data_IF_547268413738
#
_entry.id   IF_547268413738
#
_cell.length_a   1.000
_cell.length_b   1.000
_cell.length_c   1.000
_cell.angle_alpha   90.00
_cell.angle_beta   90.00
_cell.angle_gamma   90.00
#
_symmetry.space_group_name_H-M   'P 1'
#
loop_
_entity.id
_entity.type
_entity.pdbx_description
1 polymer ?
#
# COMPACT_ATOMS: atom_id res chain seq x y z
N UNK A 1 -44.14 -38.65 -26.34
CA UNK A 1 -42.59 -38.70 -26.27
C UNK A 1 -42.12 -37.69 -26.53
N UNK A 2 -41.72 -36.62 -25.93
CA UNK A 2 -40.97 -35.10 -26.05
C UNK A 2 -39.71 -35.23 -25.63
N UNK A 3 -38.50 -35.24 -26.40
CA UNK A 3 -37.46 -35.25 -26.84
C UNK A 3 -36.89 -33.77 -26.10
N UNK A 4 -35.97 -33.51 -25.36
CA UNK A 4 -35.89 -32.38 -24.80
C UNK A 4 -34.33 -32.05 -25.04
N UNK A 5 -34.28 -30.87 -26.03
CA UNK A 5 -33.07 -30.41 -26.79
C UNK A 5 -32.11 -30.05 -25.41
N UNK A 6 -31.36 -29.68 -24.86
CA UNK A 6 -29.72 -29.29 -24.32
C UNK A 6 -30.13 -27.97 -24.18
N UNK A 7 -30.24 -26.86 -23.63
CA UNK A 7 -30.18 -25.44 -23.58
C UNK A 7 -28.43 -24.96 -22.78
N UNK A 8 -27.93 -24.27 -23.09
CA UNK A 8 -26.46 -24.23 -22.86
C UNK A 8 -26.55 -23.37 -21.89
N UNK A 9 -24.97 -23.21 -20.64
CA UNK A 9 -25.40 -22.49 -19.68
C UNK A 9 -24.89 -20.80 -19.98
N UNK A 10 -25.92 -19.77 -19.77
CA UNK A 10 -25.89 -18.39 -19.22
C UNK A 10 -26.67 -18.18 -19.57
N UNK A 11 -27.89 -18.10 -19.25
CA UNK A 11 -28.79 -17.03 -19.14
C UNK A 11 -29.35 -16.13 -18.17
N UNK A 12 -28.64 -14.83 -18.17
CA UNK A 12 -28.58 -13.90 -17.21
C UNK A 12 -30.09 -13.42 -16.97
N UNK A 13 -31.00 -13.82 -16.15
CA UNK A 13 -32.06 -13.17 -16.01
C UNK A 13 -32.72 -12.32 -14.87
N UNK A 14 -32.42 -10.55 -15.38
CA UNK A 14 -32.42 -9.33 -14.62
C UNK A 14 -33.96 -9.47 -13.80
N UNK A 15 -33.28 -10.01 -12.24
CA UNK A 15 -34.90 -10.19 -11.27
C UNK A 15 -33.89 -9.04 -10.86
N UNK A 16 -35.10 -8.03 -9.96
CA UNK A 16 -34.57 -6.90 -9.48
C UNK A 16 -35.26 -6.94 -8.32
N UNK A 17 -35.84 -8.28 -7.93
CA UNK A 17 -36.88 -8.72 -6.65
C UNK A 17 -36.16 -10.06 -6.00
N UNK A 18 -34.79 -10.20 -6.04
CA UNK A 18 -34.30 -11.45 -5.48
C UNK A 18 -34.10 -11.35 -3.91
N UNK A 19 -35.14 -12.03 -2.91
CA UNK A 19 -35.05 -11.75 -1.48
C UNK A 19 -33.88 -13.23 -1.74
N UNK A 20 -32.75 -13.01 -1.04
CA UNK A 20 -31.92 -13.79 -0.65
C UNK A 20 -31.93 -14.97 0.20
N UNK A 21 -32.77 -15.33 0.49
CA UNK A 21 -33.04 -16.69 1.78
C UNK A 21 -32.20 -17.77 1.26
N UNK A 22 -30.48 -17.76 2.10
CA UNK A 22 -29.53 -18.71 1.89
C UNK A 22 -29.60 -19.98 2.68
N UNK A 23 -30.50 -20.56 2.08
CA UNK A 23 -30.61 -22.17 2.48
C UNK A 23 -29.28 -23.29 2.12
N UNK A 24 -28.19 -22.44 3.39
CA UNK A 24 -27.19 -23.04 3.13
C UNK A 24 -27.70 -24.58 3.73
N UNK A 25 -27.42 -26.01 2.71
CA UNK A 25 -27.57 -26.57 3.13
C UNK A 25 -26.58 -27.51 4.03
N UNK A 26 -26.12 -27.53 4.45
CA UNK A 26 -24.61 -28.32 5.28
C UNK A 26 -24.59 -29.76 5.18
N UNK A 27 -23.95 -30.41 4.66
CA UNK A 27 -23.58 -31.30 4.10
C UNK A 27 -23.35 -32.94 5.21
N UNK A 28 -24.11 -33.65 5.91
CA UNK A 28 -24.12 -33.94 7.14
C UNK A 28 -22.50 -34.99 6.81
N UNK A 29 -21.30 -34.78 8.06
CA UNK A 29 -19.85 -35.37 8.08
C UNK A 29 -19.21 -34.58 8.48
N UNK A 30 -19.26 -33.26 8.49
CA UNK A 30 -17.99 -32.21 9.41
C UNK A 30 -18.43 -31.97 10.98
N UNK A 31 -17.36 -32.55 11.60
CA UNK A 31 -17.28 -32.62 13.29
C UNK A 31 -17.10 -31.22 13.51
N UNK A 32 -17.88 -30.51 14.83
CA UNK A 32 -17.89 -29.01 14.68
C UNK A 32 -16.93 -29.16 16.23
N UNK A 33 -16.51 -28.05 16.25
CA UNK A 33 -15.50 -28.22 17.78
C UNK A 33 -16.51 -28.16 19.32
N UNK A 34 -16.71 -28.17 19.93
CA UNK A 34 -17.55 -28.38 21.29
C UNK A 34 -17.03 -27.00 21.71
N UNK A 35 -17.04 -25.77 21.69
CA UNK A 35 -16.90 -24.77 22.97
C UNK A 35 -18.08 -24.97 23.54
N UNK A 36 -18.38 -25.01 25.12
CA UNK A 36 -18.90 -24.92 26.28
C UNK A 36 -19.83 -24.25 26.40
N UNK A 37 -21.67 -24.22 26.28
CA UNK A 37 -22.64 -22.96 26.39
C UNK A 37 -22.26 -22.53 27.60
N UNK A 38 -22.41 -21.30 28.12
CA UNK A 38 -22.75 -20.57 29.27
C UNK A 38 -23.65 -20.03 28.38
N UNK A 39 -25.21 -19.87 29.14
CA UNK A 39 -26.30 -19.34 28.66
C UNK A 39 -26.28 -18.17 28.82
N UNK A 40 -26.97 -17.59 28.01
CA UNK A 40 -27.64 -16.22 27.83
C UNK A 40 -28.49 -15.88 26.54
N UNK A 41 -29.55 -15.57 27.31
CA UNK A 41 -30.91 -15.75 26.62
C UNK A 41 -30.91 -15.05 25.50
N UNK A 42 -31.43 -15.28 24.43
CA UNK A 42 -32.45 -14.72 23.59
C UNK A 42 -31.70 -13.18 22.56
N UNK A 43 -30.15 -12.80 22.77
CA UNK A 43 -30.30 -11.42 21.72
C UNK A 43 -29.79 -12.00 20.77
N UNK A 44 -30.03 -12.15 18.84
CA UNK A 44 -29.86 -12.06 17.94
C UNK A 44 -29.07 -10.68 18.20
N UNK A 45 -27.86 -11.19 17.53
CA UNK A 45 -26.72 -10.04 17.42
C UNK A 45 -27.06 -9.82 16.09
N UNK A 46 -27.76 -8.53 15.53
CA UNK A 46 -27.97 -7.97 14.15
C UNK A 46 -26.59 -7.21 14.14
N UNK A 47 -25.44 -8.16 13.52
CA UNK A 47 -24.60 -7.23 12.83
C UNK A 47 -24.90 -6.15 12.30
N UNK A 48 -25.39 -5.35 12.84
CA UNK A 48 -25.88 -4.06 11.62
C UNK A 48 -24.50 -3.90 10.73
N UNK A 49 -24.47 -4.48 9.68
CA UNK A 49 -23.59 -3.52 8.14
C UNK A 49 -23.98 -2.58 8.19
N UNK A 50 -23.16 -1.33 8.98
CA UNK A 50 -23.79 0.04 8.75
C UNK A 50 -23.31 0.22 7.22
N UNK A 51 -24.07 -0.13 6.20
CA UNK A 51 -24.39 0.13 4.93
C UNK A 51 -23.33 1.80 5.09
N UNK A 52 -22.87 2.18 4.73
CA UNK A 52 -22.19 3.20 4.17
C UNK A 52 -23.24 3.57 3.29
N UNK A 53 -24.12 4.78 3.92
CA UNK A 53 -25.39 4.96 3.00
C UNK A 53 -24.38 5.88 1.72
N UNK A 54 -24.34 5.33 0.87
CA UNK A 54 -23.96 6.02 -0.26
C UNK A 54 -24.69 6.89 -0.87
N UNK A 55 -24.62 8.23 -1.02
CA UNK A 55 -25.16 9.89 -1.71
C UNK A 55 -25.88 9.29 -2.79
N UNK A 56 -27.24 9.55 -2.74
CA UNK A 56 -27.67 9.56 -3.65
C UNK A 56 -27.27 9.96 -5.38
N UNK A 57 -27.02 11.29 -4.75
CA UNK A 57 -26.68 12.11 -6.05
C UNK A 57 -24.78 12.22 -5.80
N UNK A 58 -23.98 11.88 -5.76
CA UNK A 58 -22.74 12.14 -5.58
C UNK A 58 -21.92 12.30 -7.23
N UNK A 59 -22.58 13.63 -7.79
CA UNK A 59 -21.35 13.39 -8.88
C UNK A 59 -19.74 13.79 -8.86
N UNK A 60 -19.32 13.16 -7.57
CA UNK A 60 -18.01 12.60 -7.93
C UNK A 60 -17.70 11.68 -8.72
N UNK A 61 -16.87 12.42 -9.55
CA UNK A 61 -15.98 11.71 -10.81
C UNK A 61 -15.67 10.53 -10.38
N UNK A 62 -15.63 9.39 -10.53
CA UNK A 62 -15.49 8.22 -10.22
C UNK A 62 -14.03 8.42 -9.19
N UNK A 63 -13.13 8.98 -9.92
CA UNK A 63 -11.88 9.65 -9.84
C UNK A 63 -11.71 10.17 -8.08
N UNK A 64 -12.75 11.01 -8.21
CA UNK A 64 -12.95 11.71 -6.60
C UNK A 64 -13.30 11.13 -5.21
N UNK A 65 -13.53 9.45 -5.45
CA UNK A 65 -14.21 8.59 -4.25
C UNK A 65 -12.64 7.97 -3.57
N UNK A 66 -11.69 7.79 -4.47
CA UNK A 66 -10.06 7.12 -4.39
C UNK A 66 -9.38 8.21 -3.84
N UNK A 67 -9.82 9.65 -3.73
CA UNK A 67 -8.51 10.65 -3.80
C UNK A 67 -8.91 11.93 -3.36
N UNK A 68 -8.71 12.19 -1.73
CA UNK A 68 -9.61 12.87 -1.32
C UNK A 68 -8.42 14.36 -2.20
N UNK A 69 -9.16 15.59 -1.76
CA UNK A 69 -8.38 16.48 -2.62
C UNK A 69 -7.88 17.37 -1.61
N UNK A 70 -7.45 16.90 -0.72
CA UNK A 70 -6.93 17.68 0.55
C UNK A 70 -5.72 16.40 1.79
N UNK A 71 -4.63 16.36 1.34
CA UNK A 71 -3.64 16.04 2.11
C UNK A 71 -4.17 16.14 3.40
N UNK A 72 -4.57 14.65 4.22
CA UNK A 72 -5.25 14.62 5.56
C UNK A 72 -3.53 15.02 6.71
N UNK A 73 -3.83 15.60 7.76
CA UNK A 73 -2.79 15.91 7.88
C UNK A 73 -2.03 15.21 9.01
N UNK A 74 -2.88 14.07 9.36
CA UNK A 74 -1.97 12.76 9.69
C UNK A 74 -0.93 11.84 8.80
N UNK A 75 -0.83 12.56 7.06
CA UNK A 75 -0.13 11.42 6.43
C UNK A 75 1.20 12.59 6.01
N UNK A 76 0.78 13.93 5.99
CA UNK A 76 2.06 15.14 6.01
C UNK A 76 2.45 14.69 6.92
N UNK A 77 2.19 14.70 8.32
CA UNK A 77 3.09 14.69 9.90
C UNK A 77 3.87 13.14 9.90
N UNK A 78 3.38 12.46 9.64
CA UNK A 78 3.90 10.87 9.50
C UNK A 78 5.00 10.73 8.50
N UNK A 79 4.48 11.48 7.32
CA UNK A 79 6.05 11.39 6.37
C UNK A 79 7.00 11.93 6.46
N UNK A 80 6.96 13.32 7.67
CA UNK A 80 8.00 14.15 7.78
C UNK A 80 8.88 13.42 9.18
N UNK A 81 7.83 12.59 9.80
CA UNK A 81 8.73 12.14 11.09
C UNK A 81 9.62 11.22 10.63
N UNK A 82 8.78 10.65 9.27
CA UNK A 82 9.89 9.59 8.50
C UNK A 82 11.22 10.11 8.19
N UNK A 83 11.47 10.85 7.75
CA UNK A 83 12.97 12.26 7.88
C UNK A 83 13.80 12.19 8.57
N UNK A 84 13.29 11.99 10.05
CA UNK A 84 14.14 12.50 11.22
C UNK A 84 15.29 11.11 11.90
N UNK A 85 14.74 9.83 11.21
CA UNK A 85 16.07 8.67 11.76
C UNK A 85 16.98 9.60 10.38
N UNK A 86 16.63 9.66 9.19
CA UNK A 86 17.73 9.96 8.16
C UNK A 86 18.20 10.98 8.53
N UNK A 87 17.82 12.25 9.17
CA UNK A 87 18.63 13.49 9.29
C UNK A 87 19.81 12.83 10.60
N UNK A 88 19.06 12.44 11.93
CA UNK A 88 19.60 11.99 13.10
C UNK A 88 20.49 11.54 12.76
N UNK A 89 21.11 10.21 12.08
CA UNK A 89 22.24 9.32 11.67
C UNK A 89 22.77 10.02 10.35
N UNK A 90 22.79 11.08 9.49
CA UNK A 90 23.27 11.96 8.45
C UNK A 90 24.22 12.58 9.28
N UNK A 91 23.51 13.56 10.52
CA UNK A 91 24.29 14.23 11.22
C UNK A 91 25.58 13.46 12.08
N UNK A 92 25.01 12.24 12.52
CA UNK A 92 25.51 11.19 13.65
C UNK A 92 26.89 11.18 12.80
N UNK A 93 26.90 10.46 11.49
CA UNK A 93 27.97 10.32 10.41
C UNK A 93 28.89 11.14 10.49
N UNK A 94 28.47 12.55 10.23
CA UNK A 94 29.07 13.67 10.50
C UNK A 94 30.16 13.97 11.68
N UNK A 95 29.48 14.01 12.94
CA UNK A 95 30.05 14.49 13.58
C UNK A 95 30.30 13.67 15.02
N UNK A 96 29.94 12.55 14.96
CA UNK A 96 30.59 11.37 16.15
C UNK A 96 32.01 10.96 15.83
N UNK A 97 32.66 10.12 16.82
CA UNK A 97 33.85 9.44 16.29
C UNK A 97 34.43 8.44 15.64
N UNK A 98 35.22 8.35 15.21
CA UNK A 98 35.13 7.60 13.42
C UNK A 98 34.96 6.17 13.95
N UNK A 99 35.31 5.68 15.65
CA UNK A 99 34.61 4.33 15.33
C UNK A 99 33.15 3.95 15.14
N UNK A 100 32.45 5.06 15.70
CA UNK A 100 30.54 4.88 15.27
C UNK A 100 30.64 5.43 14.08
N UNK A 101 31.03 6.32 12.85
CA UNK A 101 30.59 6.83 11.73
C UNK A 101 30.35 5.56 11.25
N UNK A 102 30.92 4.68 10.96
CA UNK A 102 30.45 3.24 10.41
C UNK A 102 29.50 2.97 10.43
N UNK A 103 28.92 2.82 12.02
CA UNK A 103 27.89 2.22 12.10
C UNK A 103 26.82 2.86 11.93
N UNK A 104 26.72 4.67 12.18
CA UNK A 104 25.74 5.51 11.71
C UNK A 104 25.44 5.58 10.35
N UNK A 105 26.04 5.53 9.41
CA UNK A 105 26.08 4.94 7.91
C UNK A 105 25.59 3.73 7.56
N UNK A 106 25.93 2.87 8.24
CA UNK A 106 25.41 1.70 8.23
C UNK A 106 23.89 1.72 8.38
N UNK A 107 23.56 2.14 9.87
CA UNK A 107 22.02 2.50 10.12
C UNK A 107 21.45 3.04 9.09
N UNK A 108 21.97 4.11 8.72
CA UNK A 108 21.47 5.04 7.56
C UNK A 108 20.81 4.33 6.37
N UNK A 109 21.60 3.58 6.20
CA UNK A 109 21.43 2.85 4.51
C UNK A 109 19.97 1.53 4.99
N UNK A 110 20.36 0.85 5.92
CA UNK A 110 19.42 -0.01 6.62
C UNK A 110 17.66 0.26 7.01
N UNK A 111 18.22 1.88 7.50
CA UNK A 111 16.56 2.30 7.39
C UNK A 111 16.07 3.03 5.92
N UNK A 112 17.35 3.18 5.25
CA UNK A 112 16.59 3.64 3.61
C UNK A 112 15.89 2.00 3.04
N UNK A 113 16.41 1.30 3.02
CA UNK A 113 15.76 -0.13 2.21
C UNK A 113 14.64 -0.35 3.61
N UNK A 114 14.30 -0.17 4.77
CA UNK A 114 13.30 -0.04 5.41
C UNK A 114 12.10 0.66 4.71
N UNK A 115 12.42 1.58 4.58
CA UNK A 115 11.75 3.15 3.60
C UNK A 115 11.29 2.55 2.47
N UNK A 116 12.15 2.00 1.93
CA UNK A 116 12.13 2.03 -0.16
C UNK A 116 10.93 0.10 0.16
N UNK A 117 11.07 -0.21 1.45
CA UNK A 117 9.71 -1.36 1.61
C UNK A 117 8.59 -0.79 1.68
N UNK A 118 7.88 -0.16 2.67
CA UNK A 118 7.39 0.67 2.72
C UNK A 118 7.03 1.37 1.60
N UNK A 119 7.75 1.81 0.73
CA UNK A 119 6.83 2.98 -0.47
C UNK A 119 6.48 1.19 -1.35
N UNK A 120 6.74 0.51 -1.58
CA UNK A 120 7.05 -0.95 -2.39
C UNK A 120 5.17 -1.23 -1.99
N UNK A 121 4.87 -1.24 0.04
CA UNK A 121 3.59 -1.26 0.14
C UNK A 121 2.36 -0.43 -0.23
N UNK A 122 2.62 0.24 -0.73
CA UNK A 122 2.20 1.83 -0.97
C UNK A 122 1.39 0.94 -2.84
N UNK A 123 2.53 0.62 -3.12
CA UNK A 123 1.68 0.17 -4.04
C UNK A 123 1.28 -0.57 -4.68
N UNK A 124 0.90 -1.76 -3.80
CA UNK A 124 0.35 -2.80 -3.56
C UNK A 124 -1.06 -2.22 -2.85
N UNK A 125 -1.43 -1.54 -1.91
CA UNK A 125 -2.52 -0.62 -1.23
C UNK A 125 -3.36 -0.29 -2.32
N UNK A 126 -2.45 0.83 -3.80
CA UNK A 126 -2.73 1.55 -4.85
C UNK A 126 -3.62 0.36 -5.63
N UNK A 127 -3.55 -0.37 -5.69
CA UNK A 127 -3.24 -2.03 -7.21
C UNK A 127 -4.61 -2.00 -6.44
N UNK A 128 -4.95 -2.73 -4.97
CA UNK A 128 -6.14 -3.87 -4.40
C UNK A 128 -6.84 -2.83 -3.88
N UNK A 129 -6.84 -1.31 -4.02
CA UNK A 129 -7.87 -0.47 -4.03
C UNK A 129 -8.62 -0.14 -5.28
N UNK A 130 -8.13 0.13 -6.26
CA UNK A 130 -8.74 0.56 -7.48
C UNK A 130 -9.07 -1.17 -8.16
N UNK A 131 -8.50 -1.73 -8.01
CA UNK A 131 -8.80 -3.26 -8.42
C UNK A 131 -10.15 -3.60 -8.00
N UNK A 132 -10.05 -3.36 -6.53
CA UNK A 132 -11.82 -3.18 -5.62
C UNK A 132 -12.69 -2.34 -6.11
N UNK A 133 -12.53 -1.03 -6.36
CA UNK A 133 -13.57 0.21 -6.82
C UNK A 133 -14.11 -0.07 -7.72
N UNK A 134 -13.11 -0.44 -8.68
CA UNK A 134 -13.55 -0.42 -10.41
C UNK A 134 -13.61 -2.08 -10.97
N UNK A 135 -13.57 -3.08 -9.87
CA UNK A 135 -14.15 -4.25 -10.12
C UNK A 135 -13.17 -5.12 -11.20
N UNK A 136 -12.15 -4.66 -11.81
CA UNK A 136 -11.42 -4.88 -12.62
C UNK A 136 -9.82 -6.10 -11.66
N UNK A 137 -9.46 -6.56 -12.40
CA UNK A 137 -8.72 -7.83 -11.88
C UNK A 137 -7.36 -6.85 -11.72
N UNK A 138 -6.58 -7.81 -10.56
CA UNK A 138 -5.37 -7.19 -10.11
C UNK A 138 -4.63 -7.06 -11.36
N UNK A 139 -3.63 -6.52 -11.50
CA UNK A 139 -2.35 -6.37 -12.64
C UNK A 139 -0.87 -7.07 -11.42
N UNK A 140 -0.81 -8.36 -12.19
CA UNK A 140 0.41 -9.05 -11.23
C UNK A 140 1.58 -7.75 -11.72
N UNK A 141 1.56 -7.34 -12.91
CA UNK A 141 2.48 -6.56 -13.37
C UNK A 141 2.84 -5.14 -12.32
N UNK A 142 1.73 -4.88 -11.88
CA UNK A 142 1.71 -3.74 -10.52
C UNK A 142 1.84 -3.68 -9.29
N UNK A 143 1.77 -5.05 -8.92
CA UNK A 143 2.06 -6.08 -7.61
C UNK A 143 3.75 -6.15 -7.58
N UNK A 144 4.42 -6.55 -9.17
CA UNK A 144 5.78 -6.65 -9.38
C UNK A 144 6.02 -5.62 -9.20
N UNK A 145 5.80 -4.36 -9.39
CA UNK A 145 5.97 -3.07 -9.43
C UNK A 145 6.56 -2.98 -7.63
N UNK A 146 5.74 -3.39 -6.96
CA UNK A 146 5.63 -2.89 -5.72
C UNK A 146 6.72 -3.62 -5.28
N UNK A 147 7.24 -4.67 -5.81
CA UNK A 147 8.37 -5.86 -4.59
C UNK A 147 9.49 -5.35 -4.72
N UNK A 148 9.69 -4.69 -6.19
CA UNK A 148 11.25 -3.78 -7.08
C UNK A 148 12.01 -3.14 -5.38
N UNK A 149 10.97 -2.12 -4.88
CA UNK A 149 12.23 -1.46 -4.32
C UNK A 149 12.72 -2.09 -3.16
N UNK A 150 11.58 -2.96 -2.17
CA UNK A 150 12.12 -3.75 -1.06
C UNK A 150 13.54 -4.54 -1.66
N UNK A 151 13.38 -5.49 -2.36
CA UNK A 151 14.43 -6.22 -3.02
C UNK A 151 15.49 -5.94 -3.76
N UNK A 152 15.28 -4.43 -4.33
CA UNK A 152 16.75 -3.44 -4.79
C UNK A 152 17.36 -3.01 -3.46
N UNK A 153 16.43 -2.36 -2.31
CA UNK A 153 17.54 -1.89 -0.91
C UNK A 153 17.86 -2.68 -0.35
N UNK A 154 17.50 -4.37 -0.69
CA UNK A 154 17.82 -4.93 0.15
C UNK A 154 19.66 -5.32 -0.80
N UNK A 155 19.26 -5.60 -1.56
CA UNK A 155 20.64 -5.96 -2.99
C UNK A 155 21.88 -4.82 -2.60
N UNK A 156 21.04 -3.18 -2.59
CA UNK A 156 22.35 -2.01 -2.52
C UNK A 156 22.72 -2.57 -1.29
N UNK A 157 21.95 -2.80 0.02
CA UNK A 157 22.92 -3.22 0.94
C UNK A 157 24.32 -4.50 1.41
N UNK A 158 24.29 -4.72 0.00
CA UNK A 158 25.32 -5.49 0.27
C UNK A 158 26.61 -5.10 -0.86
N UNK A 159 26.14 -4.05 -1.33
CA UNK A 159 27.14 -3.54 -2.03
C UNK A 159 28.46 -2.59 -0.98
N UNK A 160 29.48 -2.82 -1.31
CA UNK A 160 31.19 -2.31 -0.31
C UNK A 160 30.72 -0.62 -0.37
N UNK A 161 31.43 -0.17 0.93
CA UNK A 161 32.05 1.56 0.77
C UNK A 161 30.75 2.13 0.40
N UNK A 162 31.14 3.13 -0.66
CA UNK A 162 29.99 4.10 -0.94
C UNK A 162 28.40 3.74 -1.59
N UNK A 163 28.54 2.51 -2.75
CA UNK A 163 27.80 2.51 -3.12
C UNK A 163 26.28 2.07 -2.90
N UNK A 164 26.09 1.48 -1.52
CA UNK A 164 24.34 1.20 -1.00
C UNK A 164 23.90 2.40 -0.96
N UNK A 165 24.63 3.68 -0.41
CA UNK A 165 23.89 4.99 -0.71
C UNK A 165 23.74 5.61 -1.61
N UNK A 166 24.06 5.34 -2.95
CA UNK A 166 24.30 5.60 -4.19
C UNK A 166 23.14 4.96 -4.88
N UNK A 167 23.04 3.33 -4.88
CA UNK A 167 22.22 3.00 -5.24
C UNK A 167 20.61 2.96 -4.48
N UNK A 168 20.90 3.25 -3.15
CA UNK A 168 19.61 3.69 -2.51
C UNK A 168 18.90 4.96 -2.78
N UNK A 169 20.12 5.81 -3.04
CA UNK A 169 19.31 7.28 -3.58
C UNK A 169 18.64 6.95 -5.57
N UNK A 170 19.39 6.24 -6.18
CA UNK A 170 19.22 6.05 -7.15
C UNK A 170 17.65 5.12 -7.20
N UNK A 171 17.67 4.43 -6.34
CA UNK A 171 15.59 3.57 -5.82
C UNK A 171 14.90 4.63 -5.79
N UNK A 172 14.93 5.64 -4.52
CA UNK A 172 14.26 7.04 -4.21
C UNK A 172 14.13 7.78 -5.49
N UNK A 173 14.83 8.17 -6.69
CA UNK A 173 14.83 9.09 -7.55
C UNK A 173 13.32 8.15 -8.42
N UNK A 174 13.67 7.04 -8.95
CA UNK A 174 13.00 5.66 -9.50
C UNK A 174 11.61 5.57 -8.79
N UNK A 175 11.65 5.42 -7.75
CA UNK A 175 10.47 5.23 -6.83
C UNK A 175 9.28 6.90 -7.17
N UNK A 176 9.91 7.94 -7.13
CA UNK A 176 9.84 9.58 -7.08
C UNK A 176 9.44 9.95 -8.81
N UNK A 177 9.96 9.11 -9.57
CA UNK A 177 9.78 8.90 -11.50
C UNK A 177 8.63 8.50 -11.33
N UNK A 178 8.71 7.10 -10.89
CA UNK A 178 7.10 6.28 -10.93
C UNK A 178 5.88 6.80 -10.20
N UNK A 179 6.24 7.85 -9.04
CA UNK A 179 5.01 8.44 -8.24
C UNK A 179 4.54 9.59 -9.62
N UNK A 180 5.34 10.10 -9.73
CA UNK A 180 4.74 11.57 -10.68
C UNK A 180 4.34 10.69 -11.97
N UNK A 181 4.63 9.62 -13.02
CA UNK A 181 4.71 8.85 -14.27
C UNK A 181 2.71 8.51 -13.57
N UNK A 182 2.79 7.97 -12.14
CA UNK A 182 1.20 7.65 -11.53
C UNK A 182 0.26 8.55 -12.08
N UNK A 183 0.78 9.56 -11.32
CA UNK A 183 -0.02 10.70 -10.88
C UNK A 183 -0.84 11.79 -11.95
N UNK A 184 0.33 11.87 -13.14
CA UNK A 184 0.10 11.98 -14.41
C UNK A 184 -1.27 11.24 -15.14
N UNK A 185 -1.08 9.87 -14.98
CA UNK A 185 -1.89 9.05 -15.38
C UNK A 185 -3.44 8.88 -14.73
N UNK A 186 -3.42 9.86 -13.64
CA UNK A 186 -4.63 10.22 -12.76
C UNK A 186 -4.58 8.48 -12.11
N UNK A 187 -3.68 7.89 -11.84
CA UNK A 187 -3.41 6.80 -11.28
C UNK A 187 -3.29 6.76 -9.78
N UNK A 188 -2.79 8.06 -9.29
CA UNK A 188 -2.20 8.56 -7.90
C UNK A 188 -3.25 10.02 -7.98
N UNK A 189 -3.29 10.00 -6.58
CA UNK A 189 -3.85 11.37 -6.11
C UNK A 189 -2.44 12.79 -6.75
N UNK A 190 -3.24 13.80 -6.89
CA UNK A 190 -2.85 14.83 -7.76
C UNK A 190 -1.87 15.87 -6.14
N UNK A 191 -2.29 15.63 -5.31
CA UNK A 191 -1.19 16.63 -3.83
C UNK A 191 -0.27 14.97 -3.67
N UNK A 192 -0.19 13.88 -4.33
CA UNK A 192 0.42 12.78 -3.59
C UNK A 192 2.28 13.18 -3.48
N UNK A 193 2.88 13.93 -5.35
CA UNK A 193 4.16 14.23 -5.42
C UNK A 193 4.64 15.63 -4.81
N UNK A 194 3.42 16.25 -4.52
CA UNK A 194 3.90 17.60 -3.48
C UNK A 194 4.31 17.02 -2.12
N UNK A 195 3.67 16.20 -1.29
CA UNK A 195 4.06 15.49 -0.17
C UNK A 195 5.57 14.73 -0.40
N UNK A 196 5.67 14.08 -1.66
CA UNK A 196 6.95 13.23 -1.51
C UNK A 196 8.55 14.14 -2.47
N UNK A 197 7.94 14.78 -3.29
CA UNK A 197 9.31 15.60 -3.45
C UNK A 197 10.20 16.06 -2.20
N UNK A 198 9.51 17.13 -1.58
CA UNK A 198 10.32 17.44 -0.30
C UNK A 198 11.25 16.70 0.39
N UNK A 199 10.43 15.48 0.33
CA UNK A 199 10.69 14.40 1.22
C UNK A 199 11.99 13.48 0.94
N UNK A 200 11.74 13.19 -0.64
CA UNK A 200 12.68 12.23 -1.48
C UNK A 200 14.05 13.64 -1.56
N UNK A 201 13.93 14.81 -1.66
CA UNK A 201 15.58 15.76 -1.47
C UNK A 201 15.87 15.40 -0.60
N UNK A 202 15.25 15.71 0.77
CA UNK A 202 16.11 15.73 2.19
C UNK A 202 16.35 14.28 2.18
N UNK A 203 15.69 13.24 1.99
CA UNK A 203 16.96 11.90 2.07
C UNK A 203 17.68 11.79 0.81
N UNK A 204 17.58 12.12 0.16
CA UNK A 204 18.85 12.46 -0.99
C UNK A 204 20.11 12.82 -0.34
N UNK A 205 19.76 14.42 -0.08
CA UNK A 205 20.67 14.73 0.66
C UNK A 205 21.35 14.36 1.89
N UNK A 206 20.45 13.71 2.96
CA UNK A 206 20.78 12.91 4.09
C UNK A 206 21.59 11.71 3.56
N UNK A 207 21.23 10.92 2.57
CA UNK A 207 21.96 9.72 1.94
C UNK A 207 23.68 10.29 1.64
N UNK A 208 23.70 11.19 0.63
CA UNK A 208 24.84 12.02 -0.01
C UNK A 208 25.75 12.54 0.81
N UNK A 209 25.48 13.29 2.26
CA UNK A 209 25.95 14.37 2.38
C UNK A 209 27.25 13.11 3.64
N UNK A 210 26.75 12.33 4.24
CA UNK A 210 27.99 11.50 4.91
C UNK A 210 28.85 11.25 4.13
N UNK A 211 28.74 10.45 2.55
CA UNK A 211 29.60 9.76 1.84
C UNK A 211 30.76 10.84 1.22
N UNK A 212 30.58 11.85 1.40
CA UNK A 212 31.42 12.50 0.54
C UNK A 212 32.00 13.30 1.40
N UNK A 213 32.83 13.03 2.57
CA UNK A 213 33.22 14.21 3.18
C UNK A 213 34.11 15.79 2.42
N UNK A 214 33.75 16.90 3.37
CA UNK A 214 34.20 17.84 2.87
C UNK A 214 35.78 18.36 3.25
#
# INVERSE_FOLDING_TARGET
METKHPLGPFEARNNQNANWRLHLRIPPGIIAPTFPCCGHNGSTIRLRRKGVIMPKNLNLTSEQIIYPDRIPFTVGFLTGLGLVPFAALALGAVFLPPDSQQSALHAQQLYGAVILSFLGGIYWGWELAVAYVQTRPVSSTRLIIGVLPSVFGWFALLLPGVYPALALSACFCGCLAYDLWRTNRHLAPRWYPALRIPVTVAVLVALITPVFPA
#
